data_IF_761740856680
#
_entry.id   IF_761740856680
#
_cell.length_a   1.000
_cell.length_b   1.000
_cell.length_c   1.000
_cell.angle_alpha   90.00
_cell.angle_beta   90.00
_cell.angle_gamma   90.00
#
_symmetry.space_group_name_H-M   'P 1'
#
loop_
_entity.id
_entity.type
_entity.pdbx_description
1 polymer ?
#
# COMPACT_ATOMS: atom_id res chain seq x y z
N UNK A 1 -10.87 19.54 -9.41
CA UNK A 1 -9.74 19.02 -9.35
C UNK A 1 -8.96 18.66 -8.24
N UNK A 2 -8.49 17.50 -8.61
CA UNK A 2 -7.76 16.62 -7.62
C UNK A 2 -6.11 17.18 -6.96
N UNK A 3 -6.26 17.34 -5.85
CA UNK A 3 -5.23 18.04 -4.72
C UNK A 3 -4.06 16.69 -4.23
N UNK A 4 -4.74 15.45 -4.29
CA UNK A 4 -4.03 14.25 -3.66
C UNK A 4 -4.33 13.05 -4.13
N UNK A 5 -3.25 12.40 -5.14
CA UNK A 5 -3.42 11.55 -5.65
C UNK A 5 -2.45 10.05 -4.55
N UNK A 6 -3.37 9.20 -3.67
CA UNK A 6 -2.89 7.92 -3.19
C UNK A 6 -2.77 6.77 -3.80
N UNK A 7 -1.39 6.12 -4.56
CA UNK A 7 -1.15 5.29 -5.28
C UNK A 7 -0.47 3.93 -4.67
N UNK A 8 -1.34 2.77 -4.78
CA UNK A 8 -0.54 1.87 -4.30
C UNK A 8 0.55 1.51 -5.06
N UNK A 9 1.74 0.68 -4.53
CA UNK A 9 2.76 0.38 -5.16
C UNK A 9 3.13 -0.66 -5.87
N UNK A 10 2.79 -1.92 -5.43
CA UNK A 10 3.35 -3.59 -5.76
C UNK A 10 2.37 -3.69 -6.66
N UNK A 11 2.68 -3.91 -8.10
CA UNK A 11 1.54 -4.39 -9.29
C UNK A 11 0.93 -3.00 -10.31
N UNK A 12 1.30 -1.80 -9.20
CA UNK A 12 0.02 -0.43 -9.41
C UNK A 12 1.57 0.96 -9.98
N UNK A 13 2.04 1.36 -9.32
CA UNK A 13 3.38 2.12 -9.69
C UNK A 13 4.17 1.29 -10.33
N UNK A 14 4.75 0.25 -9.30
CA UNK A 14 6.10 -0.23 -9.45
C UNK A 14 5.66 -1.43 -10.67
N UNK A 15 7.15 -1.52 -11.48
CA UNK A 15 6.94 -2.94 -12.41
C UNK A 15 7.21 -3.93 -12.02
N UNK A 16 7.60 -4.96 -12.94
CA UNK A 16 7.61 -6.49 -12.59
C UNK A 16 9.28 -6.39 -11.87
N UNK A 17 10.10 -5.76 -12.52
CA UNK A 17 11.58 -5.13 -12.73
C UNK A 17 12.20 -4.65 -10.98
N UNK A 18 11.07 -4.03 -10.34
CA UNK A 18 10.98 -3.21 -9.01
C UNK A 18 11.31 -1.85 -9.23
N UNK A 19 11.20 -1.27 -10.41
CA UNK A 19 11.35 -0.23 -10.71
C UNK A 19 10.22 0.66 -11.17
N UNK A 20 10.23 2.24 -11.15
CA UNK A 20 9.18 2.81 -11.44
C UNK A 20 9.10 3.55 -12.71
N UNK A 21 8.52 3.19 -14.02
CA UNK A 21 8.31 3.41 -15.71
C UNK A 21 8.62 4.86 -15.57
N UNK A 22 9.67 5.43 -16.75
CA UNK A 22 10.01 6.64 -16.78
C UNK A 22 8.53 7.76 -16.96
N UNK A 23 7.74 7.17 -17.41
CA UNK A 23 6.24 7.48 -18.18
C UNK A 23 5.39 8.27 -16.63
N UNK A 24 5.74 7.13 -15.56
CA UNK A 24 5.12 7.39 -14.05
C UNK A 24 6.18 8.34 -13.59
N UNK A 25 7.35 8.33 -13.39
CA UNK A 25 7.91 9.59 -12.86
C UNK A 25 7.99 11.29 -13.81
N UNK A 26 7.34 10.92 -15.12
CA UNK A 26 7.27 12.32 -15.14
C UNK A 26 5.98 12.78 -15.04
N UNK A 27 5.18 12.19 -14.96
CA UNK A 27 3.45 12.47 -14.69
C UNK A 27 3.63 12.71 -13.29
N UNK A 28 4.24 11.75 -12.00
CA UNK A 28 4.04 12.26 -11.22
C UNK A 28 5.50 13.70 -10.66
N UNK A 29 6.10 13.81 -11.13
CA UNK A 29 6.69 15.46 -11.23
C UNK A 29 6.36 16.33 -11.36
N UNK A 30 5.52 16.41 -12.83
CA UNK A 30 4.96 17.05 -13.26
C UNK A 30 3.47 17.64 -12.32
N UNK A 31 3.10 16.68 -11.40
CA UNK A 31 1.84 16.69 -10.78
C UNK A 31 2.38 17.65 -9.64
N UNK A 32 3.10 17.15 -9.22
CA UNK A 32 4.13 17.47 -7.78
C UNK A 32 4.16 18.78 -8.04
N UNK A 33 4.99 19.23 -9.02
CA UNK A 33 5.35 20.78 -9.66
C UNK A 33 4.07 21.97 -9.73
N UNK A 34 2.83 20.85 -10.05
CA UNK A 34 1.74 22.03 -9.85
C UNK A 34 0.76 21.88 -8.39
N UNK A 35 1.74 21.45 -7.34
CA UNK A 35 1.54 21.38 -5.69
C UNK A 35 0.38 20.29 -5.40
N UNK A 36 0.29 19.07 -6.44
CA UNK A 36 -0.65 18.20 -6.26
C UNK A 36 -0.10 17.32 -5.87
N UNK A 37 -0.27 16.56 -3.95
CA UNK A 37 0.61 15.84 -3.38
C UNK A 37 0.15 14.18 -4.35
N UNK A 38 1.60 13.88 -4.39
CA UNK A 38 1.60 11.90 -5.12
C UNK A 38 2.04 11.49 -3.44
N UNK A 39 1.02 10.35 -3.02
CA UNK A 39 0.98 9.58 -1.35
C UNK A 39 0.97 8.35 -1.93
N UNK A 40 2.19 7.40 -1.76
CA UNK A 40 2.43 6.29 -1.90
C UNK A 40 1.63 5.60 -0.84
N UNK A 41 0.64 5.00 -1.26
CA UNK A 41 -0.21 3.75 0.09
C UNK A 41 -0.03 2.09 -0.03
N UNK A 42 0.77 1.88 0.98
CA UNK A 42 1.18 0.35 0.58
C UNK A 42 1.30 -0.45 2.01
N UNK A 43 1.36 -1.73 1.50
CA UNK A 43 1.35 -2.81 3.09
C UNK A 43 2.62 -2.82 3.06
N UNK A 44 3.49 -2.48 2.71
CA UNK A 44 5.20 -2.20 3.49
C UNK A 44 4.97 -1.28 4.10
N UNK A 45 6.23 -0.92 4.98
CA UNK A 45 6.51 -0.21 6.11
C UNK A 45 7.07 0.74 5.49
N UNK A 46 6.97 1.88 5.99
CA UNK A 46 7.49 3.10 5.15
C UNK A 46 9.28 3.01 5.14
N UNK A 47 9.93 2.33 5.94
CA UNK A 47 11.75 2.13 5.47
C UNK A 47 11.12 1.84 4.55
N UNK A 48 10.68 0.90 3.58
CA UNK A 48 11.11 -0.34 3.00
C UNK A 48 10.80 0.68 1.59
N UNK A 49 10.14 1.32 1.32
CA UNK A 49 10.08 2.08 0.12
C UNK A 49 10.64 3.30 -0.39
N UNK A 50 11.93 3.73 0.86
CA UNK A 50 12.95 4.39 0.13
C UNK A 50 13.72 5.20 -1.10
N UNK A 51 13.83 3.49 -1.90
CA UNK A 51 14.47 3.52 -3.39
C UNK A 51 13.47 4.01 -4.35
N UNK A 52 12.17 3.61 -4.31
CA UNK A 52 11.05 4.33 -4.98
C UNK A 52 10.47 5.48 -4.74
N UNK A 53 10.84 5.97 -3.44
CA UNK A 53 10.27 7.52 -3.12
C UNK A 53 11.61 8.47 -3.71
N UNK A 54 12.84 8.03 -3.73
CA UNK A 54 14.36 8.61 -4.43
C UNK A 54 13.50 8.35 -5.95
N UNK A 55 13.54 7.56 -6.72
CA UNK A 55 12.99 6.84 -8.19
C UNK A 55 12.20 8.24 -8.35
N UNK A 56 11.00 8.62 -7.33
CA UNK A 56 10.37 9.45 -8.02
C UNK A 56 10.92 10.81 -7.62
N UNK A 57 11.38 11.18 -6.63
CA UNK A 57 11.39 12.34 -6.26
C UNK A 57 11.39 13.04 -5.38
N UNK A 58 10.43 12.03 -4.60
CA UNK A 58 9.77 12.42 -3.36
C UNK A 58 10.49 12.29 -1.88
N UNK A 59 11.94 11.38 -1.88
CA UNK A 59 12.94 10.93 -0.86
C UNK A 59 13.19 12.31 0.07
N UNK A 60 12.91 12.12 1.38
CA UNK A 60 13.19 12.93 2.60
C UNK A 60 12.74 14.34 1.93
N UNK A 61 11.78 14.77 1.23
CA UNK A 61 10.83 15.51 1.09
C UNK A 61 9.86 16.35 2.34
N UNK A 62 9.83 17.24 2.84
CA UNK A 62 9.13 17.99 3.39
C UNK A 62 7.55 18.41 2.76
N UNK A 63 6.32 18.24 3.92
CA UNK A 63 5.34 18.31 2.64
C UNK A 63 5.01 17.18 1.85
N UNK A 64 5.38 16.27 2.12
CA UNK A 64 5.09 15.30 0.75
C UNK A 64 4.82 13.49 2.09
N UNK A 65 3.70 12.63 2.04
CA UNK A 65 4.22 11.72 2.77
C UNK A 65 3.21 10.53 1.85
N UNK A 66 3.75 9.42 2.80
CA UNK A 66 3.74 8.04 2.99
C UNK A 66 2.13 7.34 3.54
N UNK A 67 1.53 6.66 2.99
CA UNK A 67 0.38 5.94 3.54
C UNK A 67 1.34 4.34 3.72
N UNK A 68 1.29 3.93 5.23
CA UNK A 68 2.06 2.62 4.73
C UNK A 68 1.21 1.99 6.22
N UNK A 69 1.62 0.26 5.86
CA UNK A 69 1.20 -0.50 6.78
C UNK A 69 -0.63 -0.99 6.40
N UNK A 70 -0.59 -0.58 5.39
CA UNK A 70 -2.34 -0.60 4.85
C UNK A 70 -2.65 0.63 5.25
N UNK A 71 -2.13 1.81 6.19
CA UNK A 71 -3.10 3.33 6.41
C UNK A 71 -3.01 2.99 8.14
N UNK A 72 -2.01 1.85 8.49
CA UNK A 72 -1.43 1.66 10.10
C UNK A 72 -0.76 2.68 10.55
N UNK A 73 0.25 3.47 9.26
CA UNK A 73 1.29 4.47 9.89
C UNK A 73 1.32 5.52 8.61
N UNK A 74 1.10 6.74 9.03
CA UNK A 74 1.47 7.72 7.83
C UNK A 74 2.49 8.76 8.58
N UNK A 75 3.54 8.91 7.36
CA UNK A 75 4.47 9.84 8.09
C UNK A 75 4.89 10.46 6.47
N UNK A 76 5.37 11.58 7.26
CA UNK A 76 5.83 12.73 6.00
C UNK A 76 7.82 12.24 6.20
N UNK A 77 7.91 12.53 4.37
CA UNK A 77 8.83 11.87 3.85
C UNK A 77 10.17 12.36 4.55
N UNK A 78 10.39 13.70 4.80
CA UNK A 78 11.08 14.38 5.87
C UNK A 78 11.90 13.82 7.42
N UNK A 79 12.64 13.26 7.66
CA UNK A 79 13.03 12.72 8.56
C UNK A 79 12.25 11.19 8.81
N UNK A 80 11.60 10.72 7.90
CA UNK A 80 10.24 10.04 8.09
C UNK A 80 9.48 10.24 9.39
N UNK A 81 9.43 11.51 9.27
CA UNK A 81 8.77 11.68 10.56
C UNK A 81 6.85 11.39 10.59
N UNK A 82 6.70 10.38 11.60
CA UNK A 82 6.07 9.57 12.05
C UNK A 82 4.58 10.68 12.67
N UNK A 83 3.44 10.75 11.45
CA UNK A 83 2.64 11.77 11.56
C UNK A 83 1.23 10.85 12.51
N UNK A 84 0.71 9.36 12.34
CA UNK A 84 -0.20 8.50 12.87
C UNK A 84 0.16 7.34 12.94
N UNK A 85 0.59 6.20 13.74
CA UNK A 85 0.55 5.17 14.10
C UNK A 85 -0.45 4.53 15.03
N UNK A 86 -1.06 3.53 14.24
CA UNK A 86 -2.15 2.79 14.44
C UNK A 86 -1.91 1.18 14.32
N UNK A 87 -1.48 0.50 15.26
CA UNK A 87 -0.85 -1.00 15.16
C UNK A 87 -2.25 -2.11 16.37
N UNK A 88 -1.61 -3.24 15.91
CA UNK A 88 -2.17 -4.22 16.76
C UNK A 88 -1.93 -3.81 18.09
N UNK A 89 -2.71 -4.26 19.28
CA UNK A 89 -2.45 -4.81 20.43
C UNK A 89 -1.53 -5.85 20.74
N UNK A 90 -0.40 -5.80 21.93
CA UNK A 90 0.46 -7.36 21.44
C UNK A 90 0.24 -8.52 21.71
N UNK A 91 -1.45 -8.61 22.68
CA UNK A 91 -2.44 -9.97 23.00
C UNK A 91 -2.86 -10.44 21.65
N UNK A 92 -3.37 -9.68 21.08
CA UNK A 92 -4.23 -9.23 19.57
C UNK A 92 -2.87 -10.19 18.60
N UNK A 93 -1.67 -9.62 18.18
CA UNK A 93 -0.84 -9.99 17.59
C UNK A 93 -0.74 -11.68 18.07
N UNK A 94 -0.40 -11.41 19.59
CA UNK A 94 0.32 -12.79 20.08
C UNK A 94 -0.71 -14.18 19.63
N UNK A 95 -2.15 -13.72 19.81
CA UNK A 95 -3.01 -14.65 19.53
C UNK A 95 -3.19 -15.46 18.12
N UNK A 96 -3.21 -14.29 17.17
CA UNK A 96 -2.71 -14.28 15.51
C UNK A 96 -1.33 -15.37 15.40
N UNK A 97 -0.14 -14.75 15.95
CA UNK A 97 0.94 -15.75 15.67
C UNK A 97 0.31 -17.12 16.08
N UNK A 98 0.35 -17.32 17.61
CA UNK A 98 -0.53 -18.50 17.64
C UNK A 98 -0.99 -19.48 17.49
N UNK A 99 -2.17 -18.61 16.96
CA UNK A 99 -3.32 -19.35 15.32
C UNK A 99 -2.50 -20.12 14.38
N UNK A 100 -1.51 -19.08 13.73
CA UNK A 100 -1.06 -19.29 12.84
C UNK A 100 -0.28 -20.58 12.92
N UNK A 101 0.73 -20.56 14.14
CA UNK A 101 1.66 -21.84 14.13
C UNK A 101 0.76 -23.42 13.80
N UNK A 102 -0.57 -22.97 14.16
CA UNK A 102 -1.28 -24.45 14.36
C UNK A 102 -1.87 -24.68 12.72
N UNK A 103 -1.04 -23.49 11.98
CA UNK A 103 -1.60 -23.91 10.36
C UNK A 103 -0.39 -24.05 9.48
N UNK A 104 -0.28 -24.52 8.37
CA UNK A 104 1.22 -25.02 7.10
C UNK A 104 0.97 -23.77 6.61
N UNK A 105 1.19 -22.46 7.42
CA UNK A 105 1.29 -20.85 6.61
C UNK A 105 2.75 -21.03 7.32
N UNK A 106 3.35 -19.53 6.17
CA UNK A 106 4.42 -19.01 6.44
C UNK A 106 3.48 -17.40 7.82
N UNK A 107 3.98 -17.22 8.38
CA UNK A 107 3.90 -16.14 9.55
C UNK A 107 4.70 -14.74 9.26
N UNK A 108 4.42 -13.56 8.81
CA UNK A 108 4.89 -12.38 9.40
C UNK A 108 4.31 -11.62 10.23
N UNK A 109 5.09 -10.96 11.32
CA UNK A 109 4.63 -10.17 12.20
C UNK A 109 5.12 -9.03 12.12
N UNK A 110 4.95 -8.13 11.61
CA UNK A 110 5.52 -6.23 11.37
C UNK A 110 5.51 -5.68 12.47
N UNK A 111 6.51 -5.21 12.86
CA UNK A 111 6.95 -3.76 13.92
C UNK A 111 7.24 -2.58 12.98
N UNK A 112 7.42 -1.60 13.38
CA UNK A 112 7.84 0.26 12.75
C UNK A 112 9.20 -0.25 11.97
N UNK A 113 10.16 -1.21 12.32
CA UNK A 113 11.48 -1.48 12.22
C UNK A 113 12.18 -2.57 11.47
N UNK A 114 11.34 -3.64 11.83
CA UNK A 114 11.20 -4.78 11.43
C UNK A 114 10.60 -6.15 10.96
N UNK A 115 10.61 -6.83 10.30
CA UNK A 115 9.69 -8.20 9.91
C UNK A 115 10.22 -9.02 10.56
N UNK A 116 9.54 -9.78 11.37
CA UNK A 116 9.98 -11.34 12.16
C UNK A 116 8.75 -12.15 11.23
N UNK A 117 10.04 -13.36 10.84
CA UNK A 117 9.05 -13.94 10.12
C UNK A 117 9.47 -15.52 10.33
N UNK A 118 8.32 -16.22 10.58
CA UNK A 118 8.25 -17.78 10.81
C UNK A 118 7.91 -18.46 9.96
N UNK A 119 8.19 -19.91 9.20
CA UNK A 119 7.67 -20.94 8.43
C UNK A 119 7.80 -20.60 7.32
N UNK A 120 9.48 -19.64 6.62
CA UNK A 120 9.17 -19.15 5.43
C UNK A 120 10.10 -20.34 4.09
N UNK A 121 9.32 -19.95 2.99
CA UNK A 121 10.28 -21.36 2.18
C UNK A 121 11.33 -20.49 1.20
N UNK A 122 11.90 -20.88 0.72
CA UNK A 122 12.48 -19.91 -0.64
C UNK A 122 12.23 -19.24 -1.43
N UNK A 123 11.14 -19.36 -1.81
CA UNK A 123 10.07 -18.53 -2.87
C UNK A 123 9.87 -16.97 -2.14
N UNK A 124 9.22 -17.36 -0.62
CA UNK A 124 8.85 -16.23 0.21
C UNK A 124 10.19 -15.93 0.95
N UNK A 125 11.22 -16.36 1.07
CA UNK A 125 12.94 -15.66 1.33
C UNK A 125 12.81 -15.00 0.30
N UNK A 126 13.39 -14.82 -0.92
CA UNK A 126 13.48 -14.45 -2.22
C UNK A 126 12.93 -13.13 -2.08
N UNK A 127 11.21 -13.19 -2.15
CA UNK A 127 10.09 -12.54 -2.21
C UNK A 127 11.09 -10.88 -1.24
N UNK A 128 11.16 -11.42 0.29
CA UNK A 128 11.27 -10.39 1.38
C UNK A 128 12.76 -10.03 0.90
N UNK A 129 13.40 -10.48 0.33
CA UNK A 129 14.77 -10.26 0.20
C UNK A 129 14.81 -8.49 -0.73
N UNK A 130 13.92 -8.41 -1.32
CA UNK A 130 14.28 -7.14 -1.88
C UNK A 130 13.26 -6.44 -1.60
N UNK A 131 12.39 -6.69 -0.72
CA UNK A 131 11.11 -5.81 -0.06
C UNK A 131 11.51 -5.32 1.15
N UNK A 132 11.73 -6.31 1.91
CA UNK A 132 11.83 -5.77 3.31
C UNK A 132 13.26 -6.11 4.14
N UNK A 133 13.26 -5.17 5.36
CA UNK A 133 14.36 -5.93 6.19
C UNK A 133 13.48 -7.04 7.25
N UNK A 134 14.16 -7.95 7.52
CA UNK A 134 13.67 -9.03 8.15
C UNK A 134 14.51 -9.96 8.83
N UNK A 135 13.51 -10.60 10.26
CA UNK A 135 14.55 -11.81 10.82
C UNK A 135 13.63 -12.81 10.88
N UNK A 136 13.98 -14.04 10.44
CA UNK A 136 13.77 -15.37 10.53
C UNK A 136 13.32 -15.42 12.34
N UNK A 137 12.27 -16.20 12.10
CA UNK A 137 12.16 -16.79 13.82
C UNK A 137 11.95 -18.24 13.93
N UNK A 138 11.42 -18.68 15.17
CA UNK A 138 11.04 -20.25 15.65
C UNK A 138 10.45 -20.15 17.06
N UNK A 139 10.09 -19.17 17.04
CA UNK A 139 9.94 -18.57 18.58
C UNK A 139 8.59 -19.30 18.78
N UNK A 140 7.60 -19.71 19.77
CA UNK A 140 6.58 -20.27 20.49
C UNK A 140 5.82 -19.37 20.38
N UNK A 141 5.75 -17.95 20.84
CA UNK A 141 4.91 -16.80 20.83
C UNK A 141 6.01 -15.88 20.96
N UNK A 142 5.14 -14.48 20.69
CA UNK A 142 5.50 -13.06 20.92
C UNK A 142 6.48 -12.41 21.90
N UNK A 143 6.68 -13.05 22.81
CA UNK A 143 6.95 -12.71 24.00
C UNK A 143 8.31 -11.66 23.82
N UNK A 144 8.99 -12.04 22.85
CA UNK A 144 10.60 -11.24 22.88
C UNK A 144 10.36 -9.45 22.45
N UNK A 145 8.78 -9.38 21.43
CA UNK A 145 8.45 -8.39 21.26
C UNK A 145 7.61 -7.33 22.02
N UNK A 146 7.47 -8.10 23.40
CA UNK A 146 6.95 -7.12 23.85
C UNK A 146 7.15 -5.47 24.44
N UNK A 147 6.10 -4.36 24.27
CA UNK A 147 6.31 -3.67 24.78
C UNK A 147 6.89 -2.49 22.84
N UNK A 148 6.81 -3.76 22.24
CA UNK A 148 7.38 -3.10 20.41
C UNK A 148 5.81 -2.62 20.21
N UNK A 149 5.46 -1.57 19.09
CA UNK A 149 4.54 -1.58 18.58
C UNK A 149 4.57 -2.33 17.25
N UNK A 150 3.48 -3.24 17.11
CA UNK A 150 3.07 -4.47 16.25
C UNK A 150 2.30 -3.53 15.35
N UNK A 151 3.04 -3.62 13.92
CA UNK A 151 1.58 -2.81 12.84
C UNK A 151 0.48 -3.77 12.14
N UNK A 152 0.79 -4.92 12.44
CA UNK A 152 0.06 -5.92 11.66
C UNK A 152 0.54 -7.53 11.92
N UNK A 153 -0.06 -8.62 11.50
CA UNK A 153 0.40 -9.66 11.52
C UNK A 153 -0.50 -10.05 9.92
N UNK A 154 0.33 -11.02 9.52
CA UNK A 154 -0.17 -11.76 7.77
C UNK A 154 -0.17 -12.81 8.04
N UNK A 155 -0.64 -13.93 7.03
CA UNK A 155 -0.36 -15.47 7.18
C UNK A 155 -0.02 -15.49 5.53
N UNK A 156 1.19 -16.13 4.83
CA UNK A 156 1.33 -16.51 3.10
C UNK A 156 1.35 -17.60 2.87
N UNK A 157 0.67 -18.00 2.00
CA UNK A 157 1.13 -18.95 1.11
C UNK A 157 0.09 -19.12 -0.39
N UNK A 158 0.69 -19.90 -1.09
CA UNK A 158 0.15 -19.30 -2.50
C UNK A 158 -0.99 -20.43 -2.59
N UNK A 159 -1.87 -21.40 -1.70
CA UNK A 159 -3.25 -21.38 -1.76
C UNK A 159 -3.98 -20.90 -1.21
N UNK A 160 -4.70 -19.75 -1.78
CA UNK A 160 -5.74 -18.83 -1.80
C UNK A 160 -7.01 -19.19 -1.38
N UNK A 161 -7.73 -20.44 -1.42
CA UNK A 161 -8.43 -21.12 -0.80
C UNK A 161 -8.01 -22.00 0.46
N UNK A 162 -7.23 -22.22 0.67
CA UNK A 162 -6.36 -22.58 1.50
C UNK A 162 -6.41 -21.31 2.86
N UNK A 163 -6.15 -20.22 2.24
CA UNK A 163 -5.97 -19.07 3.49
C UNK A 163 -7.66 -18.42 3.06
N UNK A 164 -8.50 -18.45 2.56
CA UNK A 164 -9.62 -18.10 2.64
C UNK A 164 -10.60 -19.12 3.64
N UNK A 165 -10.26 -20.36 3.56
CA UNK A 165 -10.34 -21.22 4.66
C UNK A 165 -9.89 -20.99 6.27
N UNK A 166 -8.66 -20.59 6.16
CA UNK A 166 -8.56 -20.16 7.48
C UNK A 166 -8.84 -19.06 7.75
N UNK A 167 -8.96 -17.99 6.92
CA UNK A 167 -9.91 -16.99 7.58
C UNK A 167 -11.50 -16.83 7.61
N UNK A 168 -12.25 -17.71 7.23
CA UNK A 168 -13.35 -18.25 7.93
C UNK A 168 -13.37 -19.49 9.20
N UNK A 169 -12.52 -20.15 9.49
CA UNK A 169 -12.41 -20.53 10.73
C UNK A 169 -12.01 -19.85 12.05
N UNK A 170 -11.20 -18.83 11.78
CA UNK A 170 -10.57 -17.83 12.93
C UNK A 170 -11.52 -16.26 12.85
N UNK A 171 -12.92 -16.06 11.72
CA UNK A 171 -13.56 -15.04 12.04
C UNK A 171 -14.19 -14.27 13.42
N UNK A 172 -14.61 -15.66 14.02
CA UNK A 172 -14.57 -14.91 15.53
C UNK A 172 -13.74 -14.59 16.27
N UNK A 173 -12.44 -14.69 15.81
CA UNK A 173 -11.26 -13.60 16.81
C UNK A 173 -10.57 -12.75 15.77
N UNK A 174 -10.88 -12.64 14.63
CA UNK A 174 -10.65 -11.46 13.83
C UNK A 174 -11.90 -10.47 13.62
N UNK A 175 -13.06 -10.52 14.44
CA UNK A 175 -14.36 -9.59 13.54
C UNK A 175 -14.52 -8.68 14.26
N UNK A 176 -12.79 -7.73 15.03
CA UNK A 176 -12.34 -6.88 15.49
C UNK A 176 -11.27 -6.61 14.63
N UNK A 177 -10.99 -6.65 13.86
CA UNK A 177 -9.49 -6.36 12.82
C UNK A 177 -10.47 -6.36 11.83
N UNK A 178 -9.56 -5.11 10.72
CA UNK A 178 -9.50 -5.10 9.06
C UNK A 178 -8.93 -6.18 8.87
N UNK A 179 -9.67 -7.29 7.77
CA UNK A 179 -9.07 -8.20 7.36
C UNK A 179 -9.09 -7.91 6.21
N UNK A 180 -8.02 -8.28 5.18
CA UNK A 180 -7.89 -7.85 3.55
C UNK A 180 -6.95 -9.14 3.31
N UNK A 181 -6.93 -9.22 2.16
CA UNK A 181 -6.13 -10.43 0.92
C UNK A 181 -4.99 -9.05 0.33
N UNK A 182 -3.62 -9.41 -0.07
CA UNK A 182 -2.53 -8.65 -1.29
C UNK A 182 -1.65 -9.83 -2.11
N UNK A 183 -1.56 -9.30 -2.64
CA UNK A 183 -0.34 -9.82 -3.74
C UNK A 183 -0.80 -11.66 -3.78
N UNK A 184 -1.98 -11.71 -4.12
CA UNK A 184 -2.14 -13.49 -4.40
C UNK A 184 -1.62 -14.75 -3.85
N UNK A 185 -1.01 -13.96 -2.36
CA UNK A 185 -0.71 -14.73 -1.08
C UNK A 185 -0.19 -15.09 0.23
N UNK A 186 -1.17 -13.34 0.77
CA UNK A 186 -1.12 -12.86 1.79
C UNK A 186 -2.23 -12.50 2.37
N UNK A 187 -3.24 -13.08 3.36
CA UNK A 187 -4.49 -12.48 3.99
C UNK A 187 -3.39 -12.07 5.76
N UNK A 188 -3.99 -10.81 5.85
CA UNK A 188 -3.61 -9.94 6.90
C UNK A 188 -4.86 -9.23 7.32
N UNK A 189 -4.00 -8.99 8.88
CA UNK A 189 -4.47 -8.69 9.72
C UNK A 189 -3.99 -7.79 10.07
N UNK A 190 -4.54 -6.11 10.59
CA UNK A 190 -4.74 -4.78 10.70
C UNK A 190 -5.55 -4.51 11.70
N UNK A 191 -4.88 -3.83 12.99
CA UNK A 191 -6.36 -2.81 13.63
C UNK A 191 -7.57 -2.36 12.84
N UNK A 192 -8.51 -2.61 13.80
CA UNK A 192 -10.08 -1.80 13.20
C UNK A 192 -9.80 -0.58 12.63
N UNK A 193 -10.72 -0.36 11.68
CA UNK A 193 -10.11 0.93 10.87
C UNK A 193 -8.85 1.30 10.39
N UNK A 194 -7.81 0.28 10.33
CA UNK A 194 -6.71 0.63 9.70
C UNK A 194 -6.86 -0.34 8.11
N UNK A 195 -7.15 0.73 7.09
CA UNK A 195 -7.02 0.61 5.99
C UNK A 195 -6.90 1.56 4.97
N UNK A 196 -6.03 1.71 3.82
CA UNK A 196 -5.40 2.10 2.48
C UNK A 196 -6.68 3.38 2.61
N UNK A 197 -8.09 3.84 2.70
CA UNK A 197 -8.64 4.52 2.67
C UNK A 197 -9.39 4.76 3.61
N UNK A 198 -9.03 4.56 4.82
CA UNK A 198 -9.37 5.54 5.90
C UNK A 198 -7.84 6.05 6.44
N UNK A 199 -6.49 5.77 5.86
CA UNK A 199 -5.27 6.29 5.80
C UNK A 199 -5.34 7.49 4.98
N UNK A 200 -6.34 7.44 3.58
CA UNK A 200 -6.70 8.47 2.67
C UNK A 200 -7.02 9.80 3.24
N UNK A 201 -8.15 9.28 3.52
CA UNK A 201 -9.21 10.10 4.26
C UNK A 201 -8.41 11.39 5.27
N UNK A 202 -7.96 10.11 6.07
CA UNK A 202 -7.59 11.12 7.52
C UNK A 202 -6.29 11.97 6.72
N UNK A 203 -5.15 11.45 5.89
CA UNK A 203 -4.49 12.37 5.60
C UNK A 203 -4.65 13.73 4.78
N UNK A 204 -6.13 13.43 4.27
CA UNK A 204 -6.63 14.10 3.09
C UNK A 204 -7.37 15.36 4.22
N UNK A 205 -7.70 14.96 5.11
CA UNK A 205 -8.40 15.97 6.24
C UNK A 205 -7.33 16.69 7.04
N UNK A 206 -5.95 16.11 7.52
CA UNK A 206 -4.99 17.10 7.69
C UNK A 206 -4.83 17.85 7.27
N UNK A 207 -4.51 17.71 5.74
CA UNK A 207 -4.29 18.86 4.50
C UNK A 207 -5.55 19.81 4.05
N UNK A 208 -6.52 19.50 4.83
CA UNK A 208 -7.46 20.78 4.27
C UNK A 208 -8.50 20.09 2.86
N UNK A 209 -8.25 18.76 2.91
CA UNK A 209 -8.03 18.37 0.63
C UNK A 209 -9.47 17.54 1.15
N UNK A 210 -10.43 18.02 0.74
CA UNK A 210 -11.85 17.13 0.59
C UNK A 210 -11.62 15.75 -0.37
N UNK A 211 -12.19 14.75 0.21
CA UNK A 211 -12.35 13.31 -0.51
C UNK A 211 -12.90 13.47 -2.34
N UNK A 212 -13.94 14.58 -2.55
CA UNK A 212 -13.88 15.03 -3.91
C UNK A 212 -12.69 15.46 -4.41
N UNK A 213 -11.45 15.67 -3.77
CA UNK A 213 -10.64 16.05 -4.35
C UNK A 213 -9.47 15.28 -4.07
N UNK A 214 -9.79 14.06 -4.15
CA UNK A 214 -8.03 13.16 -4.02
C UNK A 214 -8.95 11.94 -5.05
N UNK A 215 -8.08 11.36 -5.40
CA UNK A 215 -7.57 10.46 -6.70
C UNK A 215 -6.56 9.21 -6.19
N UNK A 216 -7.21 8.14 -6.10
CA UNK A 216 -6.70 6.66 -5.36
C UNK A 216 -6.62 5.49 -7.13
N UNK A 217 -5.45 5.23 -6.66
CA UNK A 217 -5.06 3.72 -7.71
C UNK A 217 -4.41 2.95 -6.95
N UNK A 218 -4.87 1.57 -7.86
CA UNK A 218 -4.46 0.63 -7.62
C UNK A 218 -4.85 -0.40 -8.24
N UNK A 219 -4.68 -2.02 -7.75
CA UNK A 219 -4.61 -3.35 -8.48
C UNK A 219 -5.66 -4.28 -7.82
N UNK A 220 -5.84 -4.23 -6.50
CA UNK A 220 -5.61 -5.66 -5.82
C UNK A 220 -7.16 -5.35 -4.58
N UNK A 221 -7.34 -6.32 -3.55
CA UNK A 221 -8.33 -5.65 -3.10
C UNK A 221 -7.97 -4.83 -1.82
N UNK A 222 -6.98 -5.09 -1.19
CA UNK A 222 -6.43 -4.25 0.07
C UNK A 222 -6.64 -2.83 -0.46
N UNK A 223 -6.76 -2.34 -1.86
CA UNK A 223 -6.73 -0.81 -2.37
C UNK A 223 -8.48 -0.68 -2.57
N UNK A 224 -9.20 -1.60 -2.44
CA UNK A 224 -10.87 -1.45 -3.05
C UNK A 224 -11.36 -0.03 -1.78
N UNK A 225 -10.98 0.23 -0.34
CA UNK A 225 -10.87 0.41 0.67
C UNK A 225 -10.62 2.46 -0.03
N UNK A 226 -9.39 2.57 -0.65
CA UNK A 226 -9.30 3.77 -0.94
C UNK A 226 -9.70 3.99 -2.35
N UNK A 227 -9.89 3.06 -3.38
CA UNK A 227 -10.55 3.24 -4.55
C UNK A 227 -12.40 4.28 -3.98
N UNK A 228 -12.56 3.23 -3.17
CA UNK A 228 -14.16 3.57 -2.77
C UNK A 228 -14.09 4.74 -2.32
N UNK A 229 -13.10 5.49 -1.44
CA UNK A 229 -13.00 6.06 -0.63
C UNK A 229 -12.86 7.69 -1.29
N UNK A 230 -12.09 7.58 -2.79
CA UNK A 230 -11.95 9.13 -3.26
C UNK A 230 -12.75 9.29 -4.24
N UNK A 231 -12.21 10.90 -4.55
CA UNK A 231 -13.41 11.55 -5.67
C UNK A 231 -12.87 10.66 -7.04
N UNK A 232 -12.01 9.67 -7.28
CA UNK A 232 -12.31 9.27 -8.55
C UNK A 232 -10.80 7.79 -8.08
N UNK A 233 -11.76 6.64 -8.14
CA UNK A 233 -11.12 5.56 -7.97
C UNK A 233 -10.62 4.76 -9.61
N UNK A 234 -9.28 4.57 -9.43
CA UNK A 234 -8.76 4.15 -10.71
C UNK A 234 -8.16 2.72 -10.39
N UNK A 235 -8.57 1.70 -11.48
CA UNK A 235 -7.28 0.83 -11.68
C UNK A 235 -6.67 0.60 -12.78
N UNK A 236 -5.14 -0.09 -12.68
CA UNK A 236 -4.84 0.13 -13.46
C UNK A 236 -4.78 -1.29 -14.39
N UNK A 237 -4.66 -1.33 -15.70
CA UNK A 237 -5.13 -1.95 -16.92
C UNK A 237 -4.93 -3.64 -16.12
N UNK A 238 -3.91 -4.01 -15.47
CA UNK A 238 -3.91 -5.51 -14.64
C UNK A 238 -5.11 -5.50 -13.11
N UNK A 239 -5.91 -4.64 -12.95
CA UNK A 239 -6.69 -4.53 -11.95
C UNK A 239 -7.10 -6.10 -11.82
N UNK A 240 -7.03 -6.48 -10.74
CA UNK A 240 -8.30 -8.01 -10.33
C UNK A 240 -9.51 -7.84 -11.09
N UNK A 241 -9.90 -8.46 -11.81
CA UNK A 241 -11.42 -8.86 -12.63
C UNK A 241 -12.51 -8.79 -11.79
N UNK A 242 -12.29 -8.74 -10.49
CA UNK A 242 -13.56 -8.83 -9.48
C UNK A 242 -13.87 -7.48 -8.79
N UNK A 243 -12.70 -6.21 -9.30
CA UNK A 243 -13.12 -5.53 -8.59
C UNK A 243 -13.38 -3.93 -9.92
N UNK A 244 -12.91 -4.48 -10.85
CA UNK A 244 -13.56 -3.58 -12.15
C UNK A 244 -14.66 -2.55 -11.83
N UNK A 245 -15.48 -3.01 -11.55
CA UNK A 245 -17.11 -2.28 -11.37
C UNK A 245 -17.20 -1.24 -10.66
N UNK A 246 -15.70 -1.79 -9.49
CA UNK A 246 -15.59 -0.71 -7.97
C UNK A 246 -14.98 0.33 -8.69
N UNK A 247 -14.21 0.36 -9.98
CA UNK A 247 -13.19 1.53 -10.32
C UNK A 247 -13.94 2.47 -11.19
N UNK A 248 -14.03 3.98 -10.99
CA UNK A 248 -14.62 5.07 -11.91
C UNK A 248 -13.99 5.07 -13.34
N UNK A 249 -12.81 4.42 -13.42
CA UNK A 249 -11.74 4.38 -14.61
C UNK A 249 -10.57 3.12 -14.48
N UNK A 250 -10.51 2.98 -15.67
CA UNK A 250 -9.61 1.81 -16.28
C UNK A 250 -8.54 1.94 -16.51
N UNK A 251 -7.35 2.37 -16.44
CA UNK A 251 -6.04 2.56 -17.37
C UNK A 251 -5.89 1.40 -18.20
N UNK A 252 -5.64 1.96 -19.85
CA UNK A 252 -5.17 1.12 -21.18
C UNK A 252 -3.53 0.76 -20.81
N UNK A 253 -2.85 1.46 -19.68
CA UNK A 253 -1.86 0.72 -19.40
C UNK A 253 -1.71 0.11 -18.12
N UNK A 254 -1.10 -0.96 -17.88
CA UNK A 254 -0.89 -1.68 -16.65
C UNK A 254 0.25 -1.32 -15.66
N UNK A 255 1.03 -1.78 -14.68
CA UNK A 255 1.88 -1.26 -14.09
C UNK A 255 3.31 -1.31 -14.76
N UNK A 256 3.39 -2.19 -15.88
CA UNK A 256 5.17 -2.24 -16.87
C UNK A 256 4.88 -0.79 -17.93
N UNK A 257 3.56 -0.46 -17.96
CA UNK A 257 3.23 0.42 -19.15
C UNK A 257 3.29 1.80 -18.80
N UNK A 258 2.93 2.08 -17.31
CA UNK A 258 3.18 3.46 -16.40
C UNK A 258 1.30 3.82 -16.94
N UNK A 259 0.15 2.87 -16.39
CA UNK A 259 -0.61 3.39 -16.25
C UNK A 259 -1.01 4.09 -15.18
N UNK A 260 -0.27 4.46 -14.09
CA UNK A 260 0.05 5.49 -13.37
C UNK A 260 -0.19 6.95 -13.90
N UNK A 261 0.60 7.43 -14.66
CA UNK A 261 1.21 8.09 -15.57
C UNK A 261 0.05 8.26 -16.39
N UNK A 262 -0.59 7.21 -17.04
CA UNK A 262 -1.64 7.63 -17.95
C UNK A 262 -2.78 8.36 -16.85
N UNK A 263 -3.52 8.02 -15.91
CA UNK A 263 -4.20 8.32 -15.33
C UNK A 263 -4.39 9.95 -14.73
N UNK A 264 -2.83 9.97 -14.36
CA UNK A 264 -2.27 11.61 -13.91
C UNK A 264 -2.34 12.56 -15.18
N UNK A 265 -1.71 12.17 -15.93
CA UNK A 265 -1.99 12.99 -17.30
C UNK A 265 -3.48 13.04 -17.74
N UNK A 266 -3.94 12.16 -17.57
CA UNK A 266 -6.00 12.38 -17.86
C UNK A 266 -6.51 13.43 -17.32
N UNK A 267 -6.63 13.25 -15.59
CA UNK A 267 -7.13 13.66 -14.77
C UNK A 267 -6.38 15.06 -13.78
N UNK A 268 -5.35 15.05 -14.07
CA UNK A 268 -4.44 16.21 -13.25
C UNK A 268 -3.86 17.03 -14.46
N UNK A 269 -3.06 16.50 -15.80
CA UNK A 269 -1.94 17.58 -16.37
C UNK A 269 -3.04 17.95 -17.65
N UNK A 270 -3.86 17.45 -17.89
CA UNK A 270 -4.86 17.99 -19.21
C UNK A 270 -5.62 19.04 -18.83
N UNK A 271 -6.30 18.60 -17.58
CA UNK A 271 -6.95 19.26 -16.94
C UNK A 271 -6.61 21.07 -16.52
N UNK A 272 -5.10 20.75 -15.96
CA UNK A 272 -4.54 22.18 -16.23
C UNK A 272 -4.39 22.61 -17.22
N UNK A 273 -2.96 22.13 -18.27
CA UNK A 273 -2.63 22.78 -19.40
C UNK A 273 -3.36 22.62 -20.71
N UNK A 274 -4.51 22.01 -20.69
CA UNK A 274 -5.20 21.70 -22.25
C UNK A 274 -4.57 20.49 -23.03
N UNK A 275 -4.94 20.13 -23.09
CA UNK A 275 -5.00 18.49 -24.22
C UNK A 275 -3.41 18.81 -24.68
N UNK A 276 -3.53 19.99 -25.51
CA UNK A 276 -2.80 20.34 -26.79
C UNK A 276 -1.44 20.56 -25.71
N UNK A 277 -1.41 21.35 -25.05
CA UNK A 277 -0.08 22.44 -24.40
C UNK A 277 0.62 21.19 -23.57
N UNK A 278 0.50 20.52 -23.28
CA UNK A 278 0.27 19.19 -22.73
C UNK A 278 1.39 18.49 -23.45
N UNK A 279 0.78 18.00 -24.85
CA UNK A 279 1.32 17.42 -25.52
C UNK A 279 2.65 18.12 -25.99
N UNK A 280 2.62 19.03 -26.54
CA UNK A 280 4.11 19.75 -26.27
C UNK A 280 4.72 19.97 -25.57
N UNK A 281 4.97 20.15 -24.31
CA UNK A 281 5.73 20.07 -22.77
C UNK A 281 6.68 18.76 -22.81
N UNK A 282 5.79 17.32 -23.14
CA UNK A 282 6.32 16.33 -23.51
C UNK A 282 7.29 15.87 -24.57
N UNK A 283 7.55 16.63 -25.48
CA UNK A 283 8.45 16.78 -26.98
C UNK A 283 9.95 17.11 -26.37
N UNK A 284 10.00 18.08 -25.74
CA UNK A 284 10.63 18.93 -25.24
C UNK A 284 11.62 18.73 -23.86
#
# INVERSE_FOLDING_TARGET
MYKLIACDLDETLIDDDAHVCQRNIDAIKAATKLGVKFVPATGRGYRAIEKTLAEIGLKDKANEYVISFNGGCITENKDNRIMKFQGLDFAKADELYRLGLKCDVCIHVYTKDMVYVYNADEDEIKYLKLRHVYKIIDEPNLNFLKGQDIAKVLYGSTDMPYLEKIASEISNTTKDLDVSYSSNRYLEFNHQGVNKGEGLLWLADKLGIKPEETMALGDNFNDLSMIKAAGLGVGVANVNPKMKDDCDYITKADNNQGGVGEAIEKFVLEKWWGKDRWNLTRKS
#
